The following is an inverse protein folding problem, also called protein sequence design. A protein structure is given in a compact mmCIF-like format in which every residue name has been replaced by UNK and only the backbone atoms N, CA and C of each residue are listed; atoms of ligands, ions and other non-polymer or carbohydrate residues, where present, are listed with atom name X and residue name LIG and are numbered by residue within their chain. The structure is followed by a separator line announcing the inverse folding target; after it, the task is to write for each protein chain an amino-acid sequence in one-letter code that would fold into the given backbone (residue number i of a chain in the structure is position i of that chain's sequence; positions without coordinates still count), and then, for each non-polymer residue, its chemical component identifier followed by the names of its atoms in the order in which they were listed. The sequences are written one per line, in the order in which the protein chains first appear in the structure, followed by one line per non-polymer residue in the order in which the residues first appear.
data_IF_126531386060
#
_entry.id   IF_126531386060
#
_cell.length_a   1.000
_cell.length_b   1.000
_cell.length_c   1.000
_cell.angle_alpha   90.00
_cell.angle_beta   90.00
_cell.angle_gamma   90.00
#
_symmetry.space_group_name_H-M   'P 1'
#
loop_
_entity.id
_entity.type
_entity.pdbx_description
1 polymer ?
#
# COMPACT_ATOMS: atom_id res chain seq x y z
N UNK A 1 13.35 -3.28 10.70
CA UNK A 1 14.54 -4.45 9.97
C UNK A 1 14.53 -4.47 8.86
N UNK A 2 15.85 -4.16 8.64
CA UNK A 2 16.28 -3.53 7.07
C UNK A 2 16.93 -5.24 6.48
N UNK A 3 16.72 -5.32 5.69
CA UNK A 3 17.33 -6.25 4.62
C UNK A 3 18.67 -5.73 4.14
N UNK A 4 20.13 -6.98 4.19
CA UNK A 4 21.20 -6.87 3.74
C UNK A 4 21.34 -6.78 2.47
N UNK A 5 21.42 -6.17 1.48
CA UNK A 5 21.60 -6.59 0.23
C UNK A 5 23.43 -6.31 -0.26
N UNK A 6 24.52 -7.30 -0.63
CA UNK A 6 25.28 -7.52 -1.05
C UNK A 6 25.72 -6.80 -2.87
N UNK A 7 26.07 -6.16 -3.38
CA UNK A 7 26.16 -5.87 -4.86
C UNK A 7 27.82 -5.49 -4.62
N UNK A 8 28.32 -6.16 -6.01
CA UNK A 8 29.80 -6.51 -6.07
C UNK A 8 30.53 -6.18 -4.22
N UNK A 9 31.44 -5.34 -3.87
CA UNK A 9 31.80 -4.89 -2.98
C UNK A 9 31.22 -4.33 -1.63
N UNK A 10 30.29 -3.48 -1.99
CA UNK A 10 29.65 -3.01 -0.68
C UNK A 10 27.85 -3.29 -0.64
N UNK A 11 27.93 -3.23 0.82
CA UNK A 11 26.75 -3.64 1.40
C UNK A 11 26.10 -2.55 1.93
N UNK A 12 24.82 -2.76 1.43
CA UNK A 12 23.58 -1.62 1.28
C UNK A 12 22.76 -2.58 2.12
N UNK A 13 22.14 -1.28 3.45
CA UNK A 13 21.14 -1.53 3.91
C UNK A 13 19.63 -1.12 3.60
N UNK A 14 18.83 -1.90 3.08
CA UNK A 14 17.43 -1.52 2.01
C UNK A 14 16.35 -1.96 3.22
N UNK A 15 15.16 -1.48 3.35
CA UNK A 15 14.21 -1.14 3.39
C UNK A 15 12.79 -1.36 1.91
N UNK A 16 11.38 -1.68 2.62
CA UNK A 16 10.49 -1.58 1.77
C UNK A 16 9.56 -0.72 2.24
N UNK A 17 8.85 -0.25 1.58
CA UNK A 17 7.54 0.59 2.02
C UNK A 17 6.61 -0.68 1.08
N UNK A 18 5.31 -0.95 1.95
CA UNK A 18 4.37 -1.61 1.37
C UNK A 18 3.04 -1.31 1.53
N UNK A 19 1.97 -1.09 -0.03
CA UNK A 19 0.74 -0.83 0.46
C UNK A 19 0.33 -2.61 0.28
N UNK A 20 -0.98 -2.19 0.45
CA UNK A 20 -1.86 -3.85 0.79
C UNK A 20 -3.03 -2.81 0.70
N UNK A 21 -3.94 -4.08 -0.27
CA UNK A 21 -5.31 -3.58 0.01
C UNK A 21 -5.61 -5.43 -0.59
N UNK A 22 -7.33 -4.97 0.10
CA UNK A 22 -8.60 -6.40 -0.14
C UNK A 22 -9.13 -6.30 -1.34
N UNK A 23 -9.41 -7.63 -1.61
CA UNK A 23 -10.65 -6.90 -2.75
C UNK A 23 -11.55 -7.49 -2.12
N UNK A 24 -12.82 -6.69 -2.64
CA UNK A 24 -14.16 -6.26 -2.22
C UNK A 24 -14.98 -6.83 -3.42
N UNK A 25 -16.23 -7.46 -3.19
CA UNK A 25 -17.01 -7.28 -3.73
C UNK A 25 -17.45 -6.16 -5.00
N UNK A 26 -17.45 -4.70 -4.45
CA UNK A 26 -17.57 -3.53 -4.67
C UNK A 26 -16.75 -3.36 -5.89
N UNK A 27 -15.36 -3.97 -6.09
CA UNK A 27 -14.40 -3.38 -7.03
C UNK A 27 -14.49 -3.98 -8.30
N UNK A 28 -13.94 -3.01 -8.83
CA UNK A 28 -14.16 -2.99 -10.61
C UNK A 28 -13.40 -4.05 -11.12
N UNK A 29 -12.14 -5.12 -10.45
CA UNK A 29 -11.62 -5.96 -10.81
C UNK A 29 -10.25 -5.85 -10.21
N UNK A 30 -9.14 -6.62 -10.89
CA UNK A 30 -7.97 -6.66 -10.40
C UNK A 30 -7.44 -5.23 -10.63
N UNK A 31 -7.37 -4.29 -11.76
CA UNK A 31 -7.01 -3.01 -11.82
C UNK A 31 -7.45 -2.14 -10.83
N UNK A 32 -8.62 -2.07 -10.21
CA UNK A 32 -8.96 -1.08 -9.17
C UNK A 32 -8.50 -1.79 -7.65
N UNK A 33 -8.19 -3.19 -7.67
CA UNK A 33 -7.27 -4.05 -6.37
C UNK A 33 -6.10 -2.97 -6.15
N UNK A 34 -5.63 -3.30 -7.56
CA UNK A 34 -4.06 -3.14 -7.53
C UNK A 34 -4.05 -1.60 -7.78
N UNK A 35 -4.77 -0.35 -8.05
CA UNK A 35 -4.70 0.77 -8.06
C UNK A 35 -5.06 1.00 -6.39
N UNK A 36 -5.38 0.06 -5.70
CA UNK A 36 -5.95 0.31 -4.23
C UNK A 36 -4.83 0.35 -3.44
N UNK A 37 -3.54 -0.91 -3.77
CA UNK A 37 -2.74 -1.35 -3.08
C UNK A 37 -1.30 -0.39 -3.49
N UNK A 38 -1.67 0.32 -4.51
CA UNK A 38 -0.34 1.26 -4.97
C UNK A 38 -0.63 2.43 -4.34
N UNK A 39 -1.93 3.12 -4.24
CA UNK A 39 -2.53 4.18 -3.17
C UNK A 39 -1.77 3.92 -1.97
N UNK A 40 -2.33 3.02 -1.31
CA UNK A 40 -1.19 2.48 0.15
C UNK A 40 -0.03 2.56 0.30
N UNK A 41 0.61 2.35 -0.77
CA UNK A 41 2.29 2.18 -1.33
C UNK A 41 2.43 3.61 -0.72
N UNK A 42 2.25 4.63 -2.51
CA UNK A 42 2.81 5.89 -1.61
C UNK A 42 2.26 6.44 -0.75
N UNK A 43 1.15 6.18 -0.24
CA UNK A 43 1.41 6.73 1.27
C UNK A 43 2.08 6.59 2.16
N UNK A 44 2.86 4.78 2.34
CA UNK A 44 3.49 4.71 2.90
C UNK A 44 4.81 4.97 2.80
N UNK A 45 5.20 5.58 1.49
CA UNK A 45 6.48 6.41 1.08
C UNK A 45 6.44 7.87 1.80
N UNK A 46 4.88 8.17 1.16
CA UNK A 46 5.44 9.64 1.99
C UNK A 46 4.86 9.46 4.11
N UNK A 47 5.01 8.84 4.40
CA UNK A 47 4.62 8.84 5.98
C UNK A 47 5.95 8.45 5.86
N UNK A 48 7.15 8.11 5.59
CA UNK A 48 8.77 8.41 5.97
C UNK A 48 8.88 6.79 5.79
N UNK A 49 8.68 5.91 4.14
CA UNK A 49 9.25 4.63 4.17
C UNK A 49 9.02 3.64 5.29
N UNK A 50 9.84 2.53 4.37
CA UNK A 50 9.86 1.22 5.91
C UNK A 50 8.64 0.92 6.94
N UNK A 51 7.77 0.84 5.96
CA UNK A 51 6.08 0.47 7.05
C UNK A 51 5.38 0.05 5.61
N UNK A 52 3.73 -0.66 6.83
CA UNK A 52 2.86 -1.47 5.76
C UNK A 52 1.95 -0.10 5.95
N UNK A 53 1.08 0.15 5.13
CA UNK A 53 -0.45 0.78 5.07
C UNK A 53 -1.21 -0.40 4.52
N UNK A 54 -2.05 -0.27 4.98
CA UNK A 54 -3.65 -0.97 4.49
C UNK A 54 -4.15 -0.16 3.83
N UNK A 55 -4.78 0.23 2.87
CA UNK A 55 -5.65 1.00 1.92
C UNK A 55 -7.30 0.33 2.81
N UNK A 56 -7.61 1.48 3.27
CA UNK A 56 -9.41 1.75 3.79
C UNK A 56 -9.75 2.43 2.65
N UNK A 57 -11.00 1.94 2.01
CA UNK A 57 -12.24 2.38 1.37
C UNK A 57 -12.90 3.44 2.19
N UNK A 58 -13.04 4.77 1.56
CA UNK A 58 -14.04 5.53 2.04
C UNK A 58 -15.09 4.57 2.45
N UNK A 59 -15.42 5.31 3.53
CA UNK A 59 -17.07 4.73 4.35
C UNK A 59 -18.33 5.15 3.27
N UNK A 60 -19.10 3.96 3.11
CA UNK A 60 -20.00 4.48 1.96
C UNK A 60 -20.90 5.88 2.68
N UNK A 61 -21.41 6.63 1.27
CA UNK A 61 -21.98 7.61 1.42
C UNK A 61 -23.04 7.61 2.31
N UNK A 62 -23.35 8.11 3.34
CA UNK A 62 -24.48 8.27 4.40
C UNK A 62 -26.01 8.46 3.69
N UNK A 63 -26.68 7.01 3.33
CA UNK A 63 -28.12 7.77 2.92
C UNK A 63 -29.05 8.58 3.65
N UNK A 64 -28.58 9.73 3.22
CA UNK A 64 -29.58 10.88 3.12
C UNK A 64 -31.22 10.25 3.38
N UNK A 65 -31.56 10.03 4.62
CA UNK A 65 -32.86 9.86 4.84
C UNK A 65 -34.27 9.79 3.58
N UNK A 66 -34.71 8.77 3.36
CA UNK A 66 -35.95 9.55 2.88
C UNK A 66 -37.35 8.46 3.10
#
# INVERSE_FOLDING_TARGET
MSAQVFADKVQFGLTVSIGMAEATVSMSGIDALMGAADHALYQAKADGRNRRIAWAPPPPASKAAE
#
